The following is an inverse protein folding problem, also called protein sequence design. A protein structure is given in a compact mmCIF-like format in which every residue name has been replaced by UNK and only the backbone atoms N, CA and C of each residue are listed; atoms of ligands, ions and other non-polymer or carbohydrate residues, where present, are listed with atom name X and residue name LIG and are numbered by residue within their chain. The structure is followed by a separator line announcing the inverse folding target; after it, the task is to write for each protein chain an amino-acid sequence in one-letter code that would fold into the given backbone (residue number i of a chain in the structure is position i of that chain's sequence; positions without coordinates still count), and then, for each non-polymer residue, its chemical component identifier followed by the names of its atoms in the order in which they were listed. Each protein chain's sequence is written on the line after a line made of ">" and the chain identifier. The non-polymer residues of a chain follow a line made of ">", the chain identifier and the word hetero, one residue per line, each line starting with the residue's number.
data_IF_891020881930
#
_entry.id   IF_891020881930
#
_cell.length_a   1.000
_cell.length_b   1.000
_cell.length_c   1.000
_cell.angle_alpha   90.00
_cell.angle_beta   90.00
_cell.angle_gamma   90.00
#
_symmetry.space_group_name_H-M   'P 1'
#
loop_
_entity.id
_entity.type
_entity.pdbx_description
1 polymer ?
#
# COMPACT_ATOMS: atom_id res chain seq x y z
N UNK A 1 -5.69 -19.28 -60.89
CA UNK A 1 -5.17 -20.28 -60.79
C UNK A 1 -4.58 -20.39 -58.97
N UNK A 2 -4.51 -21.33 -58.87
CA UNK A 2 -3.76 -21.67 -57.27
C UNK A 2 -2.61 -21.71 -57.43
N UNK A 3 -1.75 -21.28 -56.86
CA UNK A 3 -0.45 -21.89 -55.85
C UNK A 3 -0.56 -20.75 -54.09
N UNK A 4 -0.79 -21.44 -52.98
CA UNK A 4 -0.25 -21.29 -51.70
C UNK A 4 1.37 -22.02 -51.13
N UNK A 5 1.81 -20.86 -50.64
CA UNK A 5 2.69 -21.92 -49.69
C UNK A 5 2.75 -21.44 -48.51
N UNK A 6 2.60 -22.01 -47.56
CA UNK A 6 2.77 -21.43 -45.68
C UNK A 6 4.20 -21.50 -45.44
N UNK A 7 4.29 -20.72 -44.56
CA UNK A 7 4.28 -21.12 -43.02
C UNK A 7 4.73 -19.98 -41.77
N UNK A 8 4.32 -20.76 -40.87
CA UNK A 8 3.19 -20.55 -39.90
C UNK A 8 4.40 -20.25 -39.01
N UNK A 9 4.44 -18.54 -37.99
CA UNK A 9 5.00 -18.59 -36.53
C UNK A 9 3.86 -17.76 -36.43
N UNK A 10 3.73 -18.17 -34.73
CA UNK A 10 2.90 -18.08 -33.83
C UNK A 10 3.71 -17.01 -32.84
N UNK A 11 3.02 -15.86 -32.48
CA UNK A 11 3.10 -14.62 -31.34
C UNK A 11 2.19 -13.53 -31.77
N UNK A 12 1.39 -13.01 -30.75
CA UNK A 12 0.85 -13.82 -29.47
C UNK A 12 -0.50 -12.87 -29.22
N UNK A 13 -1.82 -13.08 -28.65
CA UNK A 13 -2.57 -12.85 -28.09
C UNK A 13 -2.63 -11.48 -27.91
N UNK A 14 -3.16 -10.46 -28.15
CA UNK A 14 -3.58 -8.88 -28.05
C UNK A 14 -4.70 -9.54 -26.87
N UNK A 15 -3.96 -10.18 -25.72
CA UNK A 15 -5.12 -9.82 -24.64
C UNK A 15 -4.59 -7.82 -24.39
N UNK A 16 -5.82 -7.59 -24.59
CA UNK A 16 -6.74 -6.69 -24.45
C UNK A 16 -5.96 -6.33 -22.81
N UNK A 17 -5.68 -4.87 -22.71
CA UNK A 17 -5.29 -4.00 -21.20
C UNK A 17 -7.02 -3.95 -21.76
N UNK A 18 -7.93 -4.67 -21.06
CA UNK A 18 -8.63 -4.06 -20.57
C UNK A 18 -8.07 -2.56 -19.75
N UNK A 19 -9.00 -1.15 -19.97
CA UNK A 19 -8.71 -0.08 -20.05
C UNK A 19 -9.36 -0.27 -18.65
N UNK A 20 -8.66 -0.26 -17.43
CA UNK A 20 -9.66 -0.04 -16.04
C UNK A 20 -10.03 1.35 -16.57
N UNK A 21 -11.16 1.23 -16.70
CA UNK A 21 -12.20 2.50 -16.98
C UNK A 21 -12.03 3.34 -15.51
N UNK A 22 -11.60 4.60 -15.17
CA UNK A 22 -11.24 4.67 -14.16
C UNK A 22 -12.58 4.58 -13.45
N UNK A 23 -12.44 3.74 -12.27
CA UNK A 23 -13.51 4.05 -11.12
C UNK A 23 -13.24 5.11 -10.44
N UNK A 24 -14.87 5.86 -11.15
CA UNK A 24 -14.65 7.07 -10.49
C UNK A 24 -15.01 6.65 -8.94
N UNK A 25 -13.88 6.49 -7.93
CA UNK A 25 -14.05 7.36 -6.89
C UNK A 25 -14.50 7.85 -6.35
N UNK A 26 -15.98 8.22 -5.96
CA UNK A 26 -16.79 9.42 -5.67
C UNK A 26 -15.75 10.57 -4.99
N UNK A 27 -15.84 11.53 -5.07
CA UNK A 27 -15.37 12.46 -3.65
C UNK A 27 -15.31 12.31 -2.61
N UNK A 28 -13.68 11.83 -2.20
CA UNK A 28 -13.87 11.25 -0.86
C UNK A 28 -14.13 12.47 -0.25
N UNK A 29 -15.43 11.98 0.86
CA UNK A 29 -16.41 13.11 1.41
C UNK A 29 -15.48 13.09 2.76
N UNK A 30 -14.34 12.96 2.88
CA UNK A 30 -13.67 13.17 3.93
C UNK A 30 -12.59 14.10 3.44
N UNK A 31 -12.09 14.68 4.31
CA UNK A 31 -9.86 14.98 3.91
C UNK A 31 -9.26 13.94 4.89
N UNK A 32 -8.19 13.95 4.15
CA UNK A 32 -7.42 12.65 4.93
C UNK A 32 -6.24 13.14 5.10
N UNK A 33 -5.89 13.44 6.29
CA UNK A 33 -4.61 14.01 6.88
C UNK A 33 -3.67 13.21 7.44
N UNK A 34 -2.34 12.88 6.56
CA UNK A 34 -1.12 12.11 7.01
C UNK A 34 -0.67 12.38 8.12
N UNK A 35 -0.28 11.02 9.11
CA UNK A 35 0.69 11.38 10.02
C UNK A 35 1.28 10.08 10.01
N UNK A 36 2.62 10.06 10.91
CA UNK A 36 3.28 9.43 11.32
C UNK A 36 2.73 8.80 12.23
N UNK A 37 2.91 7.43 13.22
CA UNK A 37 2.43 7.01 14.49
C UNK A 37 3.27 6.10 14.73
N UNK A 38 3.66 5.46 16.27
CA UNK A 38 4.96 4.28 16.21
C UNK A 38 3.73 3.18 16.18
N UNK A 39 4.33 2.21 15.63
CA UNK A 39 3.92 1.31 14.91
C UNK A 39 3.42 0.44 16.41
N UNK A 40 3.77 0.33 17.66
CA UNK A 40 3.44 -0.39 18.71
C UNK A 40 1.95 0.40 19.17
N UNK A 41 1.60 1.34 18.31
CA UNK A 41 0.15 1.84 18.44
C UNK A 41 -0.82 1.15 17.47
N UNK A 42 -0.28 0.70 16.13
CA UNK A 42 -0.54 0.50 15.26
C UNK A 42 -1.55 -0.74 15.86
N UNK A 43 -2.88 -1.15 16.09
CA UNK A 43 -3.59 -2.57 16.27
C UNK A 43 -3.16 -3.55 15.67
N UNK A 44 -3.69 -4.80 16.31
CA UNK A 44 -2.87 -6.27 15.02
C UNK A 44 -3.99 -5.95 14.11
N UNK A 45 -3.28 -6.86 12.76
CA UNK A 45 -3.88 -6.77 12.36
C UNK A 45 -4.61 -8.43 12.93
N UNK A 46 -6.13 -8.11 11.77
CA UNK A 46 -6.73 -9.45 12.02
C UNK A 46 -6.58 -10.41 10.98
N UNK A 47 -6.53 -11.88 11.20
CA UNK A 47 -5.94 -13.22 10.39
C UNK A 47 -7.00 -12.92 9.77
N UNK A 48 -6.87 -12.78 8.08
CA UNK A 48 -7.82 -12.72 6.77
C UNK A 48 -7.05 -14.21 6.30
N UNK A 49 -7.81 -14.37 5.50
CA UNK A 49 -7.48 -15.78 4.94
C UNK A 49 -6.27 -16.46 3.61
N UNK A 50 -5.36 -15.43 4.12
CA UNK A 50 -4.30 -15.32 3.05
C UNK A 50 -3.15 -15.86 3.77
N UNK A 51 -2.16 -16.52 3.52
CA UNK A 51 -0.74 -17.15 3.64
C UNK A 51 0.12 -16.18 5.23
N UNK A 52 -0.16 -14.82 4.10
CA UNK A 52 1.37 -13.70 4.96
C UNK A 52 0.17 -13.53 5.79
N UNK A 53 -1.08 -13.57 6.33
CA UNK A 53 -1.44 -13.01 7.89
C UNK A 53 -2.07 -14.40 8.87
N UNK A 54 -1.22 -15.77 8.58
CA UNK A 54 -1.32 -16.84 9.39
C UNK A 54 -1.37 -16.34 10.86
N UNK A 55 0.03 -15.61 11.63
CA UNK A 55 0.70 -16.27 12.31
C UNK A 55 0.22 -14.93 13.23
N UNK A 56 -0.94 -14.52 13.05
CA UNK A 56 -1.39 -13.56 14.05
C UNK A 56 -2.47 -14.39 15.00
N UNK A 57 -2.69 -15.61 14.95
CA UNK A 57 -3.59 -16.75 15.27
C UNK A 57 -3.17 -17.28 16.11
N UNK A 58 -2.10 -17.28 16.59
CA UNK A 58 -1.59 -18.42 17.57
C UNK A 58 -1.07 -18.23 18.65
N UNK A 59 -1.35 -18.31 19.77
CA UNK A 59 -0.98 -17.75 21.17
C UNK A 59 0.40 -18.90 21.33
N UNK A 60 1.53 -17.94 22.89
CA UNK A 60 2.33 -18.50 23.35
C UNK A 60 3.67 -18.23 22.15
N UNK A 61 4.23 -17.53 22.11
CA UNK A 61 5.77 -17.02 21.54
C UNK A 61 6.25 -18.39 22.66
N UNK A 62 7.11 -18.94 22.17
CA UNK A 62 8.06 -20.16 22.92
C UNK A 62 9.48 -19.17 22.16
N UNK A 63 10.30 -18.74 23.20
CA UNK A 63 11.28 -18.01 23.46
C UNK A 63 12.08 -18.77 22.82
N UNK A 64 12.24 -19.42 21.73
CA UNK A 64 13.03 -20.58 21.22
C UNK A 64 13.05 -20.17 19.84
N UNK A 65 11.73 -19.28 18.71
CA UNK A 65 12.03 -19.22 17.60
C UNK A 65 11.83 -17.91 17.43
N UNK A 66 12.82 -17.18 18.19
CA UNK A 66 13.01 -15.85 18.17
C UNK A 66 14.49 -15.92 16.93
N UNK A 67 14.96 -16.90 16.23
CA UNK A 67 15.98 -16.19 15.59
C UNK A 67 15.98 -17.64 13.98
N UNK A 68 15.01 -17.57 13.56
CA UNK A 68 14.22 -17.58 12.75
C UNK A 68 13.41 -16.91 11.57
N UNK A 69 13.34 -16.00 12.18
CA UNK A 69 12.89 -14.76 11.18
C UNK A 69 13.89 -14.57 9.88
N UNK A 70 13.53 -15.79 9.26
CA UNK A 70 13.79 -15.90 7.75
C UNK A 70 13.04 -15.35 6.64
N UNK A 71 13.38 -14.32 6.20
CA UNK A 71 12.61 -13.73 5.74
C UNK A 71 11.89 -14.34 4.06
N UNK A 72 10.62 -14.39 4.63
CA UNK A 72 9.79 -15.47 3.57
C UNK A 72 9.53 -13.63 2.57
N UNK A 73 10.37 -13.96 1.44
CA UNK A 73 10.39 -12.83 0.05
C UNK A 73 9.40 -12.84 -0.41
N UNK A 74 8.08 -13.72 -0.64
CA UNK A 74 7.18 -13.66 -1.40
C UNK A 74 5.66 -14.31 -1.14
N UNK A 75 5.39 -13.98 0.22
CA UNK A 75 4.04 -14.24 0.96
C UNK A 75 3.00 -13.70 0.35
N UNK A 76 3.01 -12.40 -0.38
CA UNK A 76 2.38 -11.46 -0.92
C UNK A 76 3.24 -10.17 -1.76
N UNK A 77 2.21 -9.49 -2.73
CA UNK A 77 3.15 -8.59 -3.16
C UNK A 77 3.96 -7.43 -2.22
N UNK A 78 3.34 -7.37 -1.62
CA UNK A 78 3.56 -6.39 -0.45
C UNK A 78 4.61 -6.72 0.56
N UNK A 79 5.13 -7.68 0.84
CA UNK A 79 6.55 -7.62 0.82
C UNK A 79 7.92 -8.14 0.08
N UNK A 80 7.52 -7.75 -1.00
CA UNK A 80 8.67 -7.80 -1.87
C UNK A 80 9.31 -6.29 -1.96
N UNK A 81 9.32 -5.28 -0.80
CA UNK A 81 10.06 -4.30 -1.09
C UNK A 81 10.16 -3.13 0.28
N UNK A 82 11.31 -2.33 0.20
CA UNK A 82 11.38 -1.55 1.49
C UNK A 82 10.58 -0.18 1.31
N UNK A 83 9.13 -1.05 2.85
CA UNK A 83 8.37 0.14 3.33
C UNK A 83 9.21 1.32 3.74
N UNK A 84 10.00 1.22 4.40
CA UNK A 84 10.70 2.45 5.14
C UNK A 84 11.04 3.39 4.21
N UNK A 85 11.94 3.19 3.09
CA UNK A 85 12.16 4.28 2.08
C UNK A 85 11.05 5.02 1.74
N UNK A 86 9.80 3.60 1.37
CA UNK A 86 8.76 4.70 0.78
C UNK A 86 8.29 5.36 1.64
N UNK A 87 8.09 4.86 2.91
CA UNK A 87 7.22 6.12 3.96
C UNK A 87 8.12 7.17 4.37
N UNK A 88 9.24 7.48 4.26
CA UNK A 88 9.70 8.38 4.22
C UNK A 88 9.68 9.53 2.96
N UNK A 89 9.92 8.75 2.07
CA UNK A 89 9.39 9.68 0.27
C UNK A 89 8.18 10.36 0.68
N UNK A 90 7.18 9.02 1.19
CA UNK A 90 5.77 9.49 0.96
C UNK A 90 5.97 10.48 2.04
N UNK A 91 6.32 10.63 2.97
CA UNK A 91 6.45 12.12 4.38
C UNK A 91 6.75 12.97 3.74
N UNK A 92 8.36 13.03 2.86
CA UNK A 92 8.55 14.27 2.21
C UNK A 92 7.60 14.50 1.17
N UNK A 93 7.12 14.14 0.09
CA UNK A 93 6.77 14.53 -1.07
C UNK A 93 4.98 14.61 -0.54
N UNK A 94 4.59 14.61 0.59
CA UNK A 94 3.32 15.26 1.01
C UNK A 94 3.34 16.58 1.85
N UNK A 95 4.54 16.83 2.24
CA UNK A 95 4.68 17.88 2.85
C UNK A 95 4.75 19.33 1.75
N UNK A 96 5.87 18.32 0.50
CA UNK A 96 6.36 19.56 -0.63
C UNK A 96 4.45 19.71 -1.36
N UNK A 97 3.64 18.61 -1.71
CA UNK A 97 2.49 18.77 -2.37
C UNK A 97 1.80 20.03 -0.99
N UNK A 98 1.64 19.37 0.40
CA UNK A 98 0.68 20.31 0.74
C UNK A 98 1.07 21.77 0.68
N UNK A 99 2.51 22.24 0.66
CA UNK A 99 3.24 23.43 0.60
C UNK A 99 2.64 24.52 -0.81
N UNK A 100 2.17 23.53 -1.71
CA UNK A 100 1.39 24.51 -3.18
C UNK A 100 0.28 24.78 -2.89
N UNK A 101 -0.50 24.52 -1.52
CA UNK A 101 -1.72 25.12 -1.18
C UNK A 101 -2.93 24.27 -1.69
N UNK A 102 -2.74 23.08 -1.93
CA UNK A 102 -3.51 22.29 -3.07
C UNK A 102 -4.77 21.41 -1.94
N UNK A 103 -6.22 22.36 -2.05
CA UNK A 103 -7.30 22.65 -1.30
C UNK A 103 -7.69 21.04 -1.15
N UNK A 104 -7.59 19.81 -2.57
CA UNK A 104 -8.44 19.01 -2.47
C UNK A 104 -7.81 17.11 -2.43
N UNK A 105 -8.10 16.37 -1.71
CA UNK A 105 -7.51 15.42 -1.31
C UNK A 105 -6.69 14.49 -2.50
N UNK A 106 -7.73 14.07 -3.74
CA UNK A 106 -7.62 13.91 -4.87
C UNK A 106 -6.33 14.34 -5.81
N UNK A 107 -6.40 15.66 -5.39
CA UNK A 107 -5.34 16.34 -6.06
C UNK A 107 -4.05 16.80 -5.41
N UNK A 108 -4.14 16.39 -4.23
CA UNK A 108 -2.35 16.02 -3.24
C UNK A 108 -1.98 14.43 -3.51
N UNK A 109 -3.12 13.76 -3.88
CA UNK A 109 -2.77 12.18 -3.96
C UNK A 109 -1.94 12.17 -5.36
N UNK A 110 -2.52 12.87 -6.57
CA UNK A 110 -1.55 13.26 -7.77
C UNK A 110 -0.10 13.75 -7.94
N UNK A 111 -0.40 15.00 -7.03
CA UNK A 111 0.47 15.52 -7.08
C UNK A 111 1.24 14.97 -6.39
N UNK A 112 1.15 14.36 -5.27
CA UNK A 112 2.77 13.80 -4.92
C UNK A 112 2.83 12.34 -5.68
N UNK A 113 2.44 11.54 -5.88
CA UNK A 113 2.66 10.78 -7.71
C UNK A 113 3.20 11.33 -8.38
N UNK A 114 2.93 12.73 -8.98
CA UNK A 114 3.52 12.92 -10.20
C UNK A 114 4.73 14.00 -9.35
N UNK A 115 5.21 14.02 -8.25
CA UNK A 115 6.33 14.88 -7.75
C UNK A 115 7.09 12.91 -7.39
N UNK A 116 6.71 12.10 -7.39
CA UNK A 116 7.38 11.21 -7.05
C UNK A 116 7.74 10.25 -8.57
N UNK A 117 7.38 10.43 -9.46
CA UNK A 117 7.93 10.51 -10.89
C UNK A 117 8.87 11.03 -11.15
N UNK A 118 8.74 12.59 -11.03
CA UNK A 118 9.73 13.27 -11.35
C UNK A 118 11.21 12.92 -10.46
N UNK A 119 10.99 12.50 -9.21
CA UNK A 119 12.03 12.12 -8.68
C UNK A 119 12.86 10.66 -9.24
N UNK A 120 12.13 10.25 -10.33
CA UNK A 120 12.66 8.90 -10.54
C UNK A 120 12.60 7.85 -9.91
N UNK A 121 10.87 8.06 -9.24
CA UNK A 121 10.60 6.58 -8.42
C UNK A 121 9.44 5.93 -9.28
N UNK A 122 9.82 4.75 -9.53
CA UNK A 122 9.56 3.65 -10.47
C UNK A 122 9.01 2.39 -9.73
N UNK A 123 8.29 1.39 -10.41
CA UNK A 123 8.00 -0.12 -9.96
C UNK A 123 7.54 -0.22 -8.56
N UNK A 124 7.84 -1.33 -7.84
CA UNK A 124 7.28 -1.89 -6.76
C UNK A 124 7.02 -0.53 -5.67
N UNK A 125 8.76 0.28 -5.85
CA UNK A 125 7.85 1.85 -4.84
C UNK A 125 6.94 2.78 -5.08
N UNK A 126 6.70 2.94 -6.54
CA UNK A 126 6.01 3.65 -6.63
C UNK A 126 4.40 3.18 -6.80
N UNK A 127 4.33 2.34 -7.11
CA UNK A 127 2.92 1.27 -7.00
C UNK A 127 2.64 1.16 -5.51
N UNK A 128 3.82 0.77 -4.34
CA UNK A 128 3.81 1.21 -2.71
C UNK A 128 3.18 2.61 -2.26
N UNK A 129 4.15 3.55 -2.91
CA UNK A 129 3.10 4.56 -2.22
C UNK A 129 2.25 5.19 -2.95
N UNK A 130 1.65 4.97 -4.17
CA UNK A 130 0.12 4.89 -4.96
C UNK A 130 -0.22 4.10 -3.87
N UNK A 131 -0.67 2.71 -3.39
CA UNK A 131 -0.82 2.25 -2.32
C UNK A 131 -1.34 3.53 -0.85
N UNK A 132 -0.13 3.68 -0.90
CA UNK A 132 -0.14 4.66 0.60
C UNK A 132 -1.16 5.86 0.44
N UNK A 133 -1.51 6.81 -0.43
CA UNK A 133 -1.78 7.53 -1.00
C UNK A 133 -3.26 7.44 -2.01
N UNK A 134 -3.50 6.79 -2.30
CA UNK A 134 -4.74 6.53 -3.09
C UNK A 134 -5.85 5.85 -1.93
N UNK A 135 -5.38 5.17 -1.25
CA UNK A 135 -5.98 4.19 -0.42
C UNK A 135 -5.38 4.10 1.11
N UNK A 136 -5.48 5.26 1.55
CA UNK A 136 -4.45 5.23 2.94
C UNK A 136 -4.86 4.35 3.74
N UNK A 137 -4.08 3.79 4.84
CA UNK A 137 -4.05 2.94 6.21
C UNK A 137 -4.70 3.81 6.99
N UNK A 138 -5.92 3.49 7.13
CA UNK A 138 -7.07 4.10 8.50
C UNK A 138 -6.82 2.92 9.16
N UNK A 139 -7.23 3.62 10.91
CA UNK A 139 -7.08 3.66 12.13
C UNK A 139 -8.93 3.89 12.43
N UNK A 140 -9.75 3.27 12.36
CA UNK A 140 -11.15 3.43 13.38
C UNK A 140 -11.05 3.23 14.56
N UNK A 141 -11.85 4.02 15.13
CA UNK A 141 -12.50 3.83 16.68
C UNK A 141 -13.65 3.84 16.78
N UNK A 142 -13.88 2.65 17.38
CA UNK A 142 -15.48 1.99 17.22
C UNK A 142 -16.05 2.54 19.34
N UNK A 143 -17.13 2.58 19.01
CA UNK A 143 -17.52 2.82 20.57
C UNK A 143 -17.48 2.15 21.57
N UNK A 144 -17.03 1.27 21.53
CA UNK A 144 -16.06 0.40 22.72
C UNK A 144 -14.71 0.62 22.75
N UNK A 145 -13.87 1.79 22.62
CA UNK A 145 -12.61 2.19 22.41
C UNK A 145 -12.06 1.21 21.61
N UNK A 146 -12.15 0.23 20.87
CA UNK A 146 -11.71 -0.62 20.09
C UNK A 146 -10.98 -0.05 19.08
N UNK A 147 -9.88 -0.06 18.63
CA UNK A 147 -9.44 0.53 17.25
C UNK A 147 -9.19 -0.56 16.51
N UNK A 148 -9.89 -0.61 15.10
CA UNK A 148 -9.52 -1.42 14.09
C UNK A 148 -8.34 -0.92 12.77
N UNK A 149 -7.59 -1.50 12.01
CA UNK A 149 -7.15 -1.38 10.73
C UNK A 149 -8.45 -1.32 9.98
N UNK A 150 -8.84 0.17 9.43
CA UNK A 150 -10.10 0.00 7.81
C UNK A 150 -8.89 -0.21 6.35
N UNK A 151 -8.89 -0.69 6.12
CA UNK A 151 -8.05 -1.25 4.91
C UNK A 151 -6.45 -1.20 5.03
N UNK A 152 -5.40 -1.99 4.39
CA UNK A 152 -3.74 -2.14 4.36
C UNK A 152 -3.54 -3.03 5.51
N UNK A 153 -4.29 -4.24 6.22
CA UNK A 153 -3.77 -5.27 7.03
C UNK A 153 -2.56 -5.67 6.43
N UNK A 154 -2.53 -6.12 5.05
CA UNK A 154 -0.92 -6.57 4.37
C UNK A 154 -0.04 -5.81 4.56
N UNK A 155 -0.07 -4.50 3.87
CA UNK A 155 0.82 -3.16 4.44
C UNK A 155 1.42 -3.33 5.79
N UNK A 156 0.06 -3.32 6.89
CA UNK A 156 1.09 -3.15 8.03
C UNK A 156 1.69 -4.24 8.78
N UNK A 157 1.22 -5.63 8.21
CA UNK A 157 1.79 -7.00 8.42
C UNK A 157 3.18 -6.85 8.00
N UNK A 158 3.43 -6.50 6.52
CA UNK A 158 4.57 -6.56 5.88
C UNK A 158 5.52 -5.47 6.45
N UNK A 159 5.20 -4.31 6.85
CA UNK A 159 5.62 -3.04 7.93
C UNK A 159 6.50 -3.36 8.96
N UNK A 160 5.41 -4.23 9.57
CA UNK A 160 5.50 -5.24 10.80
C UNK A 160 6.70 -6.27 11.13
N UNK A 161 6.79 -7.15 9.55
CA UNK A 161 7.86 -7.92 9.66
C UNK A 161 9.26 -7.32 9.16
N UNK A 162 8.48 -6.36 8.51
CA UNK A 162 10.40 -5.73 8.48
C UNK A 162 10.93 -4.32 9.70
N UNK A 163 10.28 -4.96 10.45
CA UNK A 163 10.52 -4.21 11.62
C UNK A 163 10.93 -2.26 12.09
N UNK A 164 9.67 -1.82 10.64
CA UNK A 164 9.45 -0.60 10.52
C UNK A 164 9.08 -0.01 12.33
N UNK A 165 9.41 1.03 12.77
CA UNK A 165 9.04 1.79 14.13
C UNK A 165 7.71 2.75 14.18
N UNK A 166 7.76 2.94 13.02
CA UNK A 166 6.58 4.01 12.58
C UNK A 166 6.04 4.15 11.30
N UNK A 167 4.93 3.99 10.45
CA UNK A 167 4.04 3.71 9.72
C UNK A 167 3.66 5.68 9.56
N UNK A 168 2.91 5.67 8.12
CA UNK A 168 1.91 6.65 7.33
C UNK A 168 0.85 5.95 7.77
N UNK A 169 -0.23 6.74 8.33
CA UNK A 169 -1.85 6.69 8.33
C UNK A 169 -2.65 7.76 7.82
N UNK A 170 -3.52 7.62 7.33
CA UNK A 170 -4.83 8.32 6.74
C UNK A 170 -5.15 8.73 7.92
N UNK A 171 -5.59 10.19 8.48
CA UNK A 171 -6.32 10.43 9.59
C UNK A 171 -7.72 11.20 8.85
N UNK A 172 -8.53 10.86 8.61
CA UNK A 172 -10.27 11.25 8.22
C UNK A 172 -10.59 12.05 8.73
N UNK A 173 -11.05 13.31 8.47
CA UNK A 173 -11.55 14.48 8.89
C UNK A 173 -12.17 15.35 7.93
N UNK A 174 -13.58 15.48 8.78
CA UNK A 174 -14.35 15.88 8.71
C UNK A 174 -14.63 17.98 8.66
N UNK A 175 -14.63 18.55 7.24
CA UNK A 175 -14.66 19.92 7.62
C UNK A 175 -16.01 20.44 7.83
#
# INVERSE_FOLDING_TARGET
>A
MCVTLRHAWWMGDEQHCEEFEGEQIGPLIYWVRYVLIPMDQVPRELPWHEYCMRDVAGGKTSTRERSDVAVMPDCCWYHSGDWGAVTMAAVRLIAQAEATGLEQNYQLCQEVLDLARADGMSGWALQALESLVKNPILIREYSNSRFVIDGGQHRIRAMRDANLTEILIGKPSWR
#
